data_IF_113717978003
#
_entry.id   IF_113717978003
#
_cell.length_a   1.000
_cell.length_b   1.000
_cell.length_c   1.000
_cell.angle_alpha   90.00
_cell.angle_beta   90.00
_cell.angle_gamma   90.00
#
_symmetry.space_group_name_H-M   'P 1'
#
loop_
_entity.id
_entity.type
_entity.pdbx_description
1 polymer ?
#
# COMPACT_ATOMS: atom_id res chain seq x y z
N UNK A 1 2.94 -5.23 21.71
CA UNK A 1 1.63 -6.21 21.47
C UNK A 1 0.14 -5.73 20.81
N UNK A 2 0.62 -4.72 19.82
CA UNK A 2 -0.41 -4.02 18.88
C UNK A 2 -0.59 -4.58 17.98
N UNK A 3 0.45 -5.26 17.13
CA UNK A 3 0.06 -5.94 15.83
C UNK A 3 -0.55 -7.37 15.99
N UNK A 4 -0.11 -8.07 16.82
CA UNK A 4 -0.90 -9.42 16.53
C UNK A 4 -2.43 -9.42 17.65
N UNK A 5 -3.05 -8.51 18.29
CA UNK A 5 -4.04 -7.75 17.97
C UNK A 5 -4.95 -7.49 16.46
N UNK A 6 -3.99 -6.29 15.93
CA UNK A 6 -4.51 -6.02 14.57
C UNK A 6 -4.55 -7.43 13.73
N UNK A 7 -3.50 -8.25 13.45
CA UNK A 7 -3.55 -9.74 12.70
C UNK A 7 -5.02 -10.32 13.08
N UNK A 8 -4.74 -10.92 14.42
CA UNK A 8 -6.30 -11.19 14.52
C UNK A 8 -7.35 -10.88 14.35
N UNK A 9 -7.51 -9.84 13.63
CA UNK A 9 -8.69 -8.47 13.73
C UNK A 9 -9.05 -8.77 12.25
N UNK A 10 -7.93 -8.48 11.72
CA UNK A 10 -7.53 -8.32 10.01
C UNK A 10 -8.14 -9.56 9.54
N UNK A 11 -7.04 -10.76 10.10
CA UNK A 11 -7.83 -12.18 9.76
C UNK A 11 -9.15 -12.47 9.88
N UNK A 12 -9.63 -12.07 10.99
CA UNK A 12 -11.03 -12.30 11.10
C UNK A 12 -12.48 -11.71 10.76
N UNK A 13 -11.70 -11.30 9.54
CA UNK A 13 -12.99 -10.53 8.20
C UNK A 13 -12.83 -11.33 7.32
N UNK A 14 -11.77 -12.23 7.27
CA UNK A 14 -11.29 -12.70 6.00
C UNK A 14 -12.73 -14.19 5.63
N UNK A 15 -13.12 -14.01 4.04
CA UNK A 15 -13.95 -15.18 4.07
C UNK A 15 -13.51 -16.71 4.62
N UNK A 16 -14.63 -17.43 4.39
CA UNK A 16 -14.22 -18.61 5.07
C UNK A 16 -13.42 -19.56 3.84
N UNK A 17 -13.44 -19.23 2.69
CA UNK A 17 -12.63 -20.83 1.89
C UNK A 17 -11.05 -19.63 1.82
N UNK A 18 -10.92 -18.52 2.15
CA UNK A 18 -9.68 -17.87 2.49
C UNK A 18 -9.48 -18.20 3.97
N UNK A 19 -10.06 -18.09 4.54
CA UNK A 19 -9.31 -17.93 6.23
C UNK A 19 -8.46 -19.05 6.74
N UNK A 20 -7.58 -18.74 6.81
CA UNK A 20 -6.09 -19.82 7.54
C UNK A 20 -5.42 -20.40 6.43
N UNK A 21 -5.58 -19.69 5.11
CA UNK A 21 -4.94 -19.54 3.77
C UNK A 21 -4.33 -18.27 3.52
N UNK A 22 -4.85 -17.21 3.90
CA UNK A 22 -4.12 -15.99 3.76
C UNK A 22 -3.86 -15.50 5.23
N UNK A 23 -2.47 -15.18 5.37
CA UNK A 23 -2.02 -14.53 6.74
C UNK A 23 -1.14 -12.70 6.38
N UNK A 24 -1.26 -12.74 7.19
CA UNK A 24 -0.59 -11.24 7.53
C UNK A 24 0.37 -11.03 8.46
N UNK A 25 1.73 -10.47 7.98
CA UNK A 25 3.03 -10.48 8.37
C UNK A 25 3.37 -9.11 8.61
N UNK A 26 4.16 -8.61 9.54
CA UNK A 26 4.47 -7.60 9.83
C UNK A 26 6.49 -8.01 10.37
N UNK A 27 7.43 -7.21 10.02
CA UNK A 27 8.84 -7.13 10.71
C UNK A 27 9.32 -6.05 10.79
N UNK A 28 9.85 -5.89 11.58
CA UNK A 28 10.96 -4.00 11.56
C UNK A 28 12.06 -4.63 11.79
N UNK A 29 13.22 -4.51 10.89
CA UNK A 29 15.08 -4.49 10.90
C UNK A 29 15.24 -3.32 11.74
N UNK A 30 15.78 -4.20 13.23
CA UNK A 30 16.77 -3.03 14.06
C UNK A 30 17.86 -2.96 13.70
N UNK A 31 18.45 -3.44 12.64
CA UNK A 31 20.38 -3.09 12.52
C UNK A 31 20.60 -2.37 11.26
N UNK A 32 19.31 -1.34 10.91
CA UNK A 32 19.83 -0.79 9.71
C UNK A 32 19.29 0.78 10.52
N UNK A 33 20.19 2.17 9.99
CA UNK A 33 20.52 3.36 10.61
C UNK A 33 18.66 3.54 10.59
N UNK A 34 18.04 3.32 9.77
CA UNK A 34 16.76 3.97 9.54
C UNK A 34 15.57 2.79 9.95
N UNK A 35 16.30 2.15 10.84
CA UNK A 35 14.86 0.78 11.01
C UNK A 35 13.86 -0.02 10.07
N UNK A 36 14.07 -0.28 9.11
CA UNK A 36 13.53 -0.68 7.90
C UNK A 36 12.87 -1.43 8.25
N UNK A 37 10.68 -1.37 7.54
CA UNK A 37 10.25 -2.56 7.80
C UNK A 37 9.57 -2.70 7.03
N UNK A 38 8.46 -3.80 6.95
CA UNK A 38 8.21 -4.82 5.84
C UNK A 38 6.91 -4.96 6.42
N UNK A 39 5.34 -4.85 5.82
CA UNK A 39 4.04 -5.57 5.85
C UNK A 39 4.03 -5.97 4.48
N UNK A 40 3.52 -7.72 4.85
CA UNK A 40 3.07 -8.54 3.62
C UNK A 40 1.81 -9.18 3.82
N UNK A 41 1.60 -10.02 2.62
CA UNK A 41 0.32 -10.87 2.53
C UNK A 41 0.66 -12.42 2.21
N UNK A 42 0.83 -13.30 2.89
CA UNK A 42 0.43 -14.67 1.93
C UNK A 42 -0.18 -15.54 2.17
N UNK A 43 -0.34 -16.15 0.64
CA UNK A 43 -1.57 -17.16 0.45
C UNK A 43 -0.83 -18.81 0.40
N UNK A 44 -1.70 -19.38 1.18
CA UNK A 44 -0.84 -21.01 1.46
C UNK A 44 0.99 -21.02 1.90
N UNK A 45 1.03 -19.66 2.68
CA UNK A 45 2.74 -19.34 2.67
C UNK A 45 3.45 -18.55 1.05
N UNK A 46 2.95 -18.90 0.16
CA UNK A 46 3.41 -17.78 -0.77
C UNK A 46 3.10 -16.80 -0.57
N UNK A 47 3.61 -15.47 -0.62
CA UNK A 47 4.58 -14.19 -0.77
C UNK A 47 3.42 -13.64 -2.26
N UNK A 48 2.24 -12.93 -1.68
CA UNK A 48 0.94 -12.51 -1.85
C UNK A 48 1.11 -11.06 -2.57
N UNK A 49 1.77 -10.37 -1.47
CA UNK A 49 2.05 -8.82 -1.83
C UNK A 49 2.93 -8.59 -0.51
N UNK A 50 3.92 -7.54 -0.80
CA UNK A 50 4.26 -6.75 -0.08
C UNK A 50 4.71 -5.26 -0.42
N UNK A 51 4.77 -4.45 0.77
CA UNK A 51 5.14 -3.26 1.18
C UNK A 51 6.25 -3.81 2.31
N UNK A 52 7.04 -3.00 1.76
CA UNK A 52 8.78 -2.58 2.01
C UNK A 52 9.54 -1.61 1.79
N UNK A 53 9.80 -0.99 3.08
CA UNK A 53 10.62 0.37 2.69
C UNK A 53 11.99 0.09 2.02
N UNK A 54 12.71 -0.70 2.31
CA UNK A 54 14.34 -0.64 1.32
C UNK A 54 13.40 -0.69 -0.04
N UNK A 55 12.61 -1.36 -0.67
CA UNK A 55 12.26 -2.02 -2.01
C UNK A 55 11.71 -0.10 -2.82
N UNK A 56 11.24 -0.11 -1.54
CA UNK A 56 10.12 1.52 -2.00
C UNK A 56 11.09 2.63 -2.21
N UNK A 57 12.29 2.74 -1.07
CA UNK A 57 12.77 3.73 -1.43
C UNK A 57 14.01 3.41 -2.57
N UNK A 58 14.45 2.40 -2.58
CA UNK A 58 15.37 2.10 -3.74
C UNK A 58 14.12 2.60 -5.50
N UNK A 59 12.81 2.18 -5.36
CA UNK A 59 12.57 1.88 -6.53
C UNK A 59 12.21 3.83 -6.46
N UNK A 60 11.38 4.27 -5.58
CA UNK A 60 11.37 5.76 -5.42
C UNK A 60 12.74 7.06 -5.91
N UNK A 61 13.67 6.45 -5.61
CA UNK A 61 14.85 7.17 -5.83
C UNK A 61 15.22 7.09 -6.96
N UNK A 62 15.39 5.74 -7.53
CA UNK A 62 15.78 5.76 -9.45
C UNK A 62 14.42 6.90 -10.39
N UNK A 63 13.07 6.26 -9.66
CA UNK A 63 12.08 7.10 -10.42
C UNK A 63 12.26 8.75 -10.26
N UNK A 64 12.17 9.17 -9.17
CA UNK A 64 12.76 10.74 -8.63
C UNK A 64 14.10 11.03 -9.18
N UNK A 65 14.87 10.32 -9.20
CA UNK A 65 16.33 11.31 -9.92
C UNK A 65 15.74 11.21 -11.45
N UNK A 66 15.29 10.44 -12.47
CA UNK A 66 14.77 10.01 -13.64
C UNK A 66 14.28 11.19 -13.83
N UNK A 67 13.05 12.02 -13.38
CA UNK A 67 12.53 12.51 -13.71
C UNK A 67 12.70 13.63 -13.51
N UNK A 68 13.64 13.95 -12.43
CA UNK A 68 14.54 15.37 -12.10
C UNK A 68 15.24 15.89 -13.12
N UNK A 69 16.16 14.89 -13.72
CA UNK A 69 16.70 15.21 -14.73
C UNK A 69 16.04 15.18 -16.37
N UNK A 70 14.96 14.57 -16.69
CA UNK A 70 13.94 15.17 -17.36
C UNK A 70 13.25 16.15 -17.80
N UNK A 71 12.74 16.52 -16.62
CA UNK A 71 12.55 18.11 -16.09
C UNK A 71 13.80 19.31 -15.95
N UNK A 72 14.80 18.40 -15.93
CA UNK A 72 15.80 19.87 -15.80
C UNK A 72 15.53 20.55 -14.47
N UNK A 73 15.39 19.82 -13.28
CA UNK A 73 15.02 20.87 -12.19
C UNK A 73 16.03 21.29 -11.23
N UNK A 74 16.10 22.52 -11.10
CA UNK A 74 17.14 23.52 -10.33
C UNK A 74 17.09 23.12 -8.67
N UNK A 75 18.34 23.00 -8.42
CA UNK A 75 18.75 22.67 -7.17
C UNK A 75 17.85 23.90 -5.85
N UNK A 76 17.74 23.70 -4.95
CA UNK A 76 17.07 24.39 -4.27
C UNK A 76 18.27 25.20 -3.94
N UNK A 77 18.30 26.65 -3.93
CA UNK A 77 19.23 27.72 -3.70
C UNK A 77 19.53 28.05 -2.31
N UNK A 78 21.23 27.71 -2.37
CA UNK A 78 21.24 27.85 -0.79
C UNK A 78 21.17 29.47 -0.28
N UNK A 79 20.67 29.42 1.01
CA UNK A 79 20.40 31.15 2.27
C UNK A 79 20.76 30.62 3.66
N UNK A 80 21.13 31.76 4.03
CA UNK A 80 21.69 31.70 5.40
C UNK A 80 20.29 31.51 6.43
N UNK A 81 19.29 31.76 5.57
CA UNK A 81 17.97 31.75 6.25
C UNK A 81 17.22 29.76 5.66
N UNK A 82 17.00 29.73 7.06
CA UNK A 82 16.21 28.18 6.79
C UNK A 82 14.52 28.66 5.99
N UNK A 83 14.34 29.56 6.44
CA UNK A 83 12.88 30.01 5.72
C UNK A 83 13.09 29.66 4.77
N UNK A 84 13.74 30.93 4.07
CA UNK A 84 13.59 30.97 2.88
C UNK A 84 14.48 30.04 1.63
N UNK A 85 15.23 29.19 2.28
CA UNK A 85 15.21 27.38 1.74
C UNK A 85 14.19 27.15 1.43
N UNK A 86 13.27 26.72 2.84
CA UNK A 86 11.79 25.88 3.06
C UNK A 86 10.57 26.28 1.89
N UNK A 87 10.72 28.07 1.52
CA UNK A 87 9.47 28.22 1.16
C UNK A 87 10.08 28.78 -0.47
N UNK A 88 11.12 28.11 -0.67
CA UNK A 88 11.67 28.63 -2.41
C UNK A 88 10.91 27.52 -3.21
N UNK A 89 10.46 28.44 -4.61
CA UNK A 89 9.39 27.44 -5.30
C UNK A 89 10.14 26.33 -5.84
N UNK A 90 11.43 26.55 -5.88
CA UNK A 90 12.84 25.14 -6.30
C UNK A 90 12.12 24.07 -5.76
N UNK A 91 12.02 24.15 -3.89
CA UNK A 91 11.55 23.08 -3.02
C UNK A 91 10.11 22.69 -2.94
N UNK A 92 9.16 23.40 -3.66
CA UNK A 92 8.33 23.23 -3.57
C UNK A 92 7.77 22.41 -5.31
N UNK A 93 8.47 22.85 -6.07
CA UNK A 93 8.49 21.83 -7.22
C UNK A 93 9.21 20.41 -6.79
N UNK A 94 9.97 19.79 -6.28
CA UNK A 94 11.08 18.84 -5.80
C UNK A 94 9.96 18.39 -4.96
N UNK A 95 9.16 18.79 -4.39
CA UNK A 95 8.15 18.30 -2.98
C UNK A 95 7.00 17.78 -3.83
N UNK A 96 6.28 18.24 -4.84
CA UNK A 96 5.53 18.46 -6.06
C UNK A 96 5.91 16.89 -6.97
N UNK A 97 7.21 16.78 -7.16
CA UNK A 97 7.75 15.72 -7.96
C UNK A 97 7.82 14.60 -7.21
N UNK A 98 8.45 14.64 -5.90
CA UNK A 98 8.56 13.15 -5.00
C UNK A 98 7.53 12.75 -4.89
N UNK A 99 6.26 13.48 -4.64
CA UNK A 99 4.92 12.82 -4.21
C UNK A 99 3.84 12.23 -5.11
N UNK A 100 4.02 13.00 -6.25
CA UNK A 100 4.11 12.67 -7.45
C UNK A 100 4.52 11.03 -8.36
N UNK A 101 5.91 10.94 -7.93
CA UNK A 101 6.60 9.24 -7.93
C UNK A 101 6.19 8.08 -7.17
N UNK A 102 6.04 8.96 -5.70
CA UNK A 102 5.06 8.28 -4.74
C UNK A 102 3.97 7.77 -5.44
N UNK A 103 2.75 8.29 -5.70
CA UNK A 103 1.51 8.13 -6.16
C UNK A 103 1.72 7.09 -7.27
N UNK A 104 2.63 7.22 -8.45
CA UNK A 104 2.92 6.34 -9.21
C UNK A 104 3.66 5.63 -8.87
N UNK A 105 4.17 5.40 -7.79
CA UNK A 105 4.88 3.92 -6.97
C UNK A 105 3.80 3.32 -6.67
N UNK A 106 2.57 4.09 -5.96
CA UNK A 106 1.84 2.94 -5.39
C UNK A 106 0.62 2.04 -6.54
N UNK A 107 0.55 3.40 -7.53
CA UNK A 107 -0.50 2.58 -8.59
C UNK A 107 0.17 1.21 -8.92
N UNK A 108 1.73 1.24 -9.08
CA UNK A 108 2.14 0.04 -9.43
C UNK A 108 2.28 -0.58 -8.62
N UNK A 109 1.71 -0.80 -7.36
CA UNK A 109 1.86 -1.48 -5.65
C UNK A 109 2.73 -1.79 -5.37
N UNK A 110 3.70 -0.76 -5.45
CA UNK A 110 4.73 -0.59 -4.67
C UNK A 110 4.73 1.02 -3.79
N UNK A 111 4.69 0.21 -2.17
CA UNK A 111 4.54 0.92 -1.47
C UNK A 111 5.01 0.66 -0.27
N UNK A 112 5.53 1.89 0.33
CA UNK A 112 6.42 1.95 1.88
C UNK A 112 5.33 0.40 3.38
N UNK A 113 6.38 0.58 3.67
CA UNK A 113 5.51 -0.40 4.82
C UNK A 113 4.16 0.38 5.58
N UNK A 114 4.55 1.64 5.88
CA UNK A 114 3.81 3.16 6.06
C UNK A 114 2.10 2.56 6.03
N UNK A 115 2.01 2.61 4.31
CA UNK A 115 0.88 2.79 3.67
C UNK A 115 0.18 1.64 4.20
N UNK A 116 0.65 0.29 4.33
CA UNK A 116 -0.20 -1.03 3.99
C UNK A 116 0.01 -1.28 6.08
N UNK A 117 0.62 -0.59 6.46
CA UNK A 117 0.06 -0.53 8.01
C UNK A 117 -0.71 0.20 8.42
N UNK A 118 -1.09 1.10 8.12
CA UNK A 118 -2.11 2.68 8.20
C UNK A 118 -3.27 1.56 7.77
N UNK A 119 -3.23 1.64 5.97
CA UNK A 119 -4.80 0.79 5.94
C UNK A 119 -5.10 -0.22 6.87
N UNK A 120 -4.10 -1.39 7.61
CA UNK A 120 -4.63 -1.77 8.11
C UNK A 120 -5.26 -1.39 9.62
N UNK A 121 -4.39 -0.73 10.06
CA UNK A 121 -5.16 0.17 11.34
C UNK A 121 -6.32 0.48 11.02
N UNK A 122 -6.24 1.13 10.33
CA UNK A 122 -8.09 2.13 9.97
C UNK A 122 -9.27 0.74 9.23
N UNK A 123 -8.87 -0.38 8.75
CA UNK A 123 -9.47 -1.24 8.25
C UNK A 123 -10.71 -1.42 8.99
N UNK A 124 -10.76 -2.25 10.41
CA UNK A 124 -11.59 -2.32 11.33
C UNK A 124 -12.62 -1.30 11.51
N UNK A 125 -12.26 -0.38 11.85
CA UNK A 125 -13.39 1.16 11.84
C UNK A 125 -14.09 0.83 10.47
N UNK A 126 -14.00 0.68 8.80
CA UNK A 126 -14.72 0.77 8.15
C UNK A 126 -15.60 -0.62 7.54
N UNK A 127 -16.92 0.20 7.58
CA UNK A 127 -18.24 -0.30 7.06
C UNK A 127 -17.54 -1.38 5.39
N UNK A 128 -18.38 -1.94 4.93
CA UNK A 128 -17.60 -2.85 4.34
C UNK A 128 -17.99 -2.10 2.93
N UNK A 129 -18.66 -0.99 2.90
CA UNK A 129 -19.43 0.07 1.60
C UNK A 129 -18.28 1.01 1.46
N UNK A 130 -17.94 1.06 2.71
CA UNK A 130 -16.37 2.34 3.07
C UNK A 130 -15.05 1.56 2.35
N UNK A 131 -14.84 0.63 3.00
CA UNK A 131 -13.64 -0.06 2.48
C UNK A 131 -13.67 -0.25 1.03
N UNK A 132 -14.99 -1.03 0.25
CA UNK A 132 -14.94 -1.21 -1.33
C UNK A 132 -14.73 0.33 -1.64
N UNK A 133 -15.28 1.15 -1.26
CA UNK A 133 -15.20 2.83 -1.95
C UNK A 133 -14.07 3.73 -1.68
N UNK A 134 -12.94 2.58 -0.79
CA UNK A 134 -11.86 3.67 -0.47
C UNK A 134 -11.11 4.47 -1.54
N UNK A 135 -10.60 5.48 -1.17
CA UNK A 135 -9.33 5.90 -1.88
C UNK A 135 -8.27 5.31 -2.01
N UNK A 136 -7.35 4.37 -1.40
CA UNK A 136 -6.63 3.67 -0.91
C UNK A 136 -7.31 2.18 -1.59
N UNK A 137 -6.10 2.09 -2.44
CA UNK A 137 -6.12 0.64 -3.33
C UNK A 137 -6.02 -0.51 -3.10
N UNK A 138 -5.36 -0.62 -1.58
CA UNK A 138 -5.20 -1.78 -1.24
C UNK A 138 -6.23 -2.14 0.00
N UNK A 139 -6.57 -0.92 0.54
CA UNK A 139 -8.37 -1.29 1.47
C UNK A 139 -9.59 -1.72 0.53
N UNK A 140 -9.35 -1.27 -0.48
CA UNK A 140 -10.14 -1.34 -1.69
C UNK A 140 -9.94 -3.69 -1.83
N UNK A 141 -8.89 -3.70 -2.39
CA UNK A 141 -8.42 -5.01 -2.63
C UNK A 141 -8.68 -5.88 -1.17
N UNK A 142 -8.05 -5.48 -0.30
CA UNK A 142 -8.47 -6.10 0.97
C UNK A 142 -9.75 -6.37 1.31
N UNK A 143 -10.44 -5.36 0.82
CA UNK A 143 -11.81 -5.89 1.10
C UNK A 143 -12.78 -6.92 0.12
N UNK A 144 -11.64 -7.27 -0.72
CA UNK A 144 -12.15 -8.21 -1.61
C UNK A 144 -12.22 -9.50 -1.16
N UNK A 145 -11.36 -9.94 -0.13
CA UNK A 145 -11.39 -10.90 1.05
C UNK A 145 -12.10 -10.92 1.85
N UNK A 146 -12.62 -9.87 2.37
CA UNK A 146 -14.29 -9.96 3.52
C UNK A 146 -15.00 -10.27 3.23
N UNK A 147 -15.76 -11.46 4.39
CA UNK A 147 -16.57 -12.14 4.76
C UNK A 147 -18.17 -11.35 4.26
N UNK A 148 -17.65 -10.15 4.51
CA UNK A 148 -18.79 -9.13 4.16
C UNK A 148 -19.31 -8.88 3.12
N UNK A 149 -18.19 -9.16 1.83
CA UNK A 149 -18.79 -9.38 0.47
C UNK A 149 -19.08 -10.41 0.30
N UNK A 150 -20.35 -10.66 0.02
CA UNK A 150 -20.94 -11.73 -0.42
C UNK A 150 -20.71 -12.23 -1.93
N UNK A 151 -20.84 -13.32 -2.13
CA UNK A 151 -20.48 -13.94 -3.82
C UNK A 151 -21.19 -13.03 -4.48
N UNK A 152 -22.61 -12.92 -4.54
CA UNK A 152 -23.11 -12.84 -5.20
C UNK A 152 -22.40 -11.07 -5.70
N UNK A 153 -22.48 -10.19 -4.82
CA UNK A 153 -22.06 -8.98 -4.70
C UNK A 153 -20.62 -9.22 -5.47
N UNK A 154 -19.57 -9.95 -5.10
CA UNK A 154 -18.14 -10.27 -5.64
C UNK A 154 -18.45 -10.39 -7.24
N UNK A 155 -19.68 -11.42 -8.30
CA UNK A 155 -19.71 -11.47 -9.13
C UNK A 155 -20.32 -10.50 -9.78
N UNK A 156 -21.07 -9.43 -9.16
CA UNK A 156 -21.27 -8.09 -9.80
C UNK A 156 -20.55 -7.17 -9.85
N UNK A 157 -19.31 -7.22 -9.92
CA UNK A 157 -18.21 -6.14 -9.99
C UNK A 157 -17.23 -6.55 -11.09
N UNK A 158 -18.03 -5.60 -12.20
CA UNK A 158 -17.90 -5.24 -13.38
C UNK A 158 -16.15 -4.55 -13.43
N UNK A 159 -15.53 -3.60 -12.62
CA UNK A 159 -14.64 -2.60 -12.66
C UNK A 159 -13.80 -2.91 -11.57
N UNK A 160 -12.25 -2.93 -11.97
CA UNK A 160 -11.48 -3.52 -10.64
C UNK A 160 -10.58 -2.24 -11.52
N UNK A 161 -9.76 -1.35 -10.78
CA UNK A 161 -9.14 -0.17 -11.03
C UNK A 161 -8.14 -0.34 -11.11
N UNK A 162 -7.80 -1.14 -9.77
CA UNK A 162 -5.83 -1.13 -9.14
C UNK A 162 -5.23 -3.00 -10.08
N UNK A 163 -3.84 -2.85 -10.45
CA UNK A 163 -4.15 -4.69 -10.62
C UNK A 163 -4.08 -5.26 -9.06
N UNK A 164 -3.74 -5.05 -8.30
CA UNK A 164 -3.74 -5.45 -7.00
C UNK A 164 -5.23 -5.74 -6.37
N UNK A 165 -6.38 -5.26 -6.85
CA UNK A 165 -7.43 -5.21 -6.78
C UNK A 165 -8.37 -6.78 -7.72
N UNK A 166 -7.59 -6.56 -9.10
CA UNK A 166 -7.58 -7.72 -9.80
C UNK A 166 -7.66 -8.95 -10.02
N UNK A 167 -6.13 -9.13 -9.01
CA UNK A 167 -5.37 -9.95 -8.09
C UNK A 167 -6.00 -10.39 -7.38
N UNK A 168 -6.63 -9.91 -6.43
CA UNK A 168 -6.71 -9.98 -5.03
C UNK A 168 -8.76 -11.04 -5.71
N UNK A 169 -9.30 -10.13 -6.18
CA UNK A 169 -10.61 -10.69 -7.08
C UNK A 169 -10.16 -11.76 -7.49
N UNK A 170 -8.97 -12.14 -8.72
CA UNK A 170 -9.10 -13.68 -9.31
C UNK A 170 -8.85 -14.37 -8.36
N UNK A 171 -7.84 -14.39 -7.08
CA UNK A 171 -7.83 -15.17 -5.65
C UNK A 171 -9.50 -15.40 -5.14
N UNK A 172 -10.09 -15.00 -4.98
CA UNK A 172 -11.85 -14.83 -4.81
C UNK A 172 -12.33 -15.25 -4.94
N UNK A 173 -12.64 -15.44 -6.25
CA UNK A 173 -13.21 -15.95 -7.18
C UNK A 173 -12.69 -17.97 -7.41
N UNK A 174 -11.31 -17.73 -7.44
CA UNK A 174 -10.70 -19.46 -7.38
C UNK A 174 -11.01 -20.10 -6.13
N UNK A 175 -10.75 -19.36 -5.24
CA UNK A 175 -11.17 -20.00 -4.18
C UNK A 175 -12.43 -20.33 -3.57
N UNK A 176 -13.61 -19.50 -4.38
CA UNK A 176 -14.91 -19.88 -4.41
C UNK A 176 -15.31 -21.05 -5.47
N UNK A 177 -14.47 -21.09 -6.02
CA UNK A 177 -15.26 -22.35 -7.36
C UNK A 177 -15.32 -21.40 -8.58
N UNK A 178 -15.41 -20.11 -8.89
CA UNK A 178 -16.38 -19.63 -9.79
C UNK A 178 -14.93 -19.83 -11.45
#
# INVERSE_FOLDING_TARGET
MQFSKLKKTLEGFLCDSLKGRIEVHAAVYRHSHDDKSRVWLTLDKDQLFSAADLSFHMAHHYLYENIKEELKLKPIPYSKSWEEMFNSPERAVIVEVSDHVEQQLIEQGIMESWHLYKAFMEYPNLSINEALSSKDSFTRAFALFDRRVGKRRLLKMETLQHPLEQKFYAIRCKAEGF
#
